data_IF_011065757860
#
_entry.id   IF_011065757860
#
_cell.length_a   1.000
_cell.length_b   1.000
_cell.length_c   1.000
_cell.angle_alpha   90.00
_cell.angle_beta   90.00
_cell.angle_gamma   90.00
#
_symmetry.space_group_name_H-M   'P 1'
#
loop_
_entity.id
_entity.type
_entity.pdbx_description
1 polymer ?
#
# COMPACT_ATOMS: atom_id res chain seq x y z
N UNK A 1 -30.87 12.83 -13.49
CA UNK A 1 -29.25 12.97 -14.30
C UNK A 1 -28.37 12.73 -13.23
N UNK A 2 -27.68 11.77 -12.80
CA UNK A 2 -26.71 11.67 -11.94
C UNK A 2 -25.45 11.74 -12.89
N UNK A 3 -24.99 13.04 -12.91
CA UNK A 3 -23.60 13.47 -13.39
C UNK A 3 -22.41 12.72 -13.23
N UNK A 4 -21.81 11.65 -13.79
CA UNK A 4 -20.81 10.99 -13.77
C UNK A 4 -19.60 11.54 -13.24
N UNK A 5 -18.87 11.69 -11.85
CA UNK A 5 -18.26 13.13 -11.82
C UNK A 5 -16.70 12.93 -13.37
N UNK A 6 -17.08 13.91 -13.63
CA UNK A 6 -15.63 13.94 -14.75
C UNK A 6 -14.41 13.42 -14.25
N UNK A 7 -14.21 12.40 -14.35
CA UNK A 7 -12.78 11.68 -13.78
C UNK A 7 -11.42 12.64 -14.75
N UNK A 8 -10.67 13.76 -13.80
CA UNK A 8 -9.66 14.83 -13.51
C UNK A 8 -8.71 14.35 -14.43
N UNK A 9 -8.32 12.91 -14.63
CA UNK A 9 -7.11 12.08 -14.99
C UNK A 9 -7.09 10.54 -14.29
N UNK A 10 -6.97 9.86 -15.72
CA UNK A 10 -6.23 8.20 -15.04
C UNK A 10 -5.62 8.24 -13.78
N UNK A 11 -4.43 9.13 -13.43
CA UNK A 11 -3.79 9.19 -12.64
C UNK A 11 -4.37 9.83 -11.50
N UNK A 12 -5.13 10.69 -11.32
CA UNK A 12 -6.34 11.05 -10.20
C UNK A 12 -7.18 9.64 -9.91
N UNK A 13 -7.66 9.14 -11.35
CA UNK A 13 -8.54 7.52 -10.73
C UNK A 13 -7.80 6.91 -9.75
N UNK A 14 -6.70 6.09 -10.26
CA UNK A 14 -5.42 5.35 -9.61
C UNK A 14 -5.58 5.59 -8.56
N UNK A 15 -4.58 6.23 -8.53
CA UNK A 15 -5.00 7.28 -7.13
C UNK A 15 -5.86 7.38 -5.74
N UNK A 16 -7.05 7.66 -6.64
CA UNK A 16 -8.29 7.50 -5.68
C UNK A 16 -8.37 6.20 -5.41
N UNK A 17 -8.62 5.09 -6.17
CA UNK A 17 -8.66 3.70 -6.16
C UNK A 17 -8.17 3.09 -5.17
N UNK A 18 -6.57 3.47 -5.27
CA UNK A 18 -5.91 2.73 -4.29
C UNK A 18 -5.69 3.25 -2.74
N UNK A 19 -6.40 4.48 -3.01
CA UNK A 19 -5.99 5.63 -1.46
C UNK A 19 -7.41 4.93 -0.76
N UNK A 20 -8.95 4.89 -1.20
CA UNK A 20 -9.95 4.26 -1.20
C UNK A 20 -9.43 3.08 -0.33
N UNK A 21 -8.83 2.18 -1.43
CA UNK A 21 -8.64 0.43 -0.91
C UNK A 21 -7.96 0.46 0.50
N UNK A 22 -6.81 1.39 1.14
CA UNK A 22 -6.10 1.81 2.09
C UNK A 22 -6.97 2.31 3.06
N UNK A 23 -8.41 2.93 2.99
CA UNK A 23 -8.80 3.58 3.95
C UNK A 23 -9.75 2.44 3.96
N UNK A 24 -10.42 1.49 3.26
CA UNK A 24 -11.42 0.66 3.75
C UNK A 24 -10.71 -0.47 4.65
N UNK A 25 -9.39 -0.63 4.53
CA UNK A 25 -8.85 -1.44 5.55
C UNK A 25 -8.22 -1.19 6.47
N UNK A 26 -8.12 -0.13 6.82
CA UNK A 26 -7.64 0.54 8.43
C UNK A 26 -8.46 0.80 8.73
N UNK A 27 -8.08 0.90 10.20
CA UNK A 27 -9.30 1.32 11.40
C UNK A 27 -8.28 2.50 11.93
N UNK A 28 -9.41 3.18 12.41
CA UNK A 28 -9.18 4.55 13.30
C UNK A 28 -8.00 4.17 14.73
N UNK A 29 -7.35 5.01 15.03
CA UNK A 29 -6.56 4.54 15.88
C UNK A 29 -7.13 4.65 16.90
N UNK A 30 -8.00 5.64 17.15
CA UNK A 30 -8.69 6.20 18.55
C UNK A 30 -9.82 5.01 18.66
N UNK A 31 -10.57 4.92 17.92
CA UNK A 31 -11.90 4.53 17.88
C UNK A 31 -12.09 3.32 17.80
N UNK A 32 -10.74 2.22 17.39
CA UNK A 32 -10.81 0.91 16.34
C UNK A 32 -11.82 0.88 14.81
N UNK A 33 -12.83 2.07 14.80
CA UNK A 33 -13.53 1.82 13.87
C UNK A 33 -12.92 1.99 12.51
N UNK A 34 -13.65 1.53 11.01
CA UNK A 34 -13.23 1.80 10.32
C UNK A 34 -12.74 3.51 10.05
N UNK A 35 -11.64 3.63 9.23
CA UNK A 35 -10.98 4.67 8.87
C UNK A 35 -11.62 5.75 8.02
N UNK A 36 -12.37 6.90 8.41
CA UNK A 36 -12.77 7.86 7.55
C UNK A 36 -11.92 9.23 6.85
N UNK A 37 -12.33 9.71 5.77
CA UNK A 37 -11.19 10.58 5.13
C UNK A 37 -11.61 11.78 6.54
N UNK A 38 -12.40 12.07 7.20
CA UNK A 38 -12.49 13.02 8.66
C UNK A 38 -11.30 11.85 9.65
N UNK A 39 -11.57 10.61 9.78
CA UNK A 39 -10.74 10.48 10.87
C UNK A 39 -9.35 10.23 10.54
N UNK A 40 -8.68 10.18 9.19
CA UNK A 40 -7.68 10.71 8.77
C UNK A 40 -7.19 11.81 8.63
N UNK A 41 -8.07 12.99 8.62
CA UNK A 41 -7.57 14.53 8.65
C UNK A 41 -7.19 14.73 10.08
N UNK A 42 -8.35 14.05 11.15
CA UNK A 42 -8.05 14.36 12.53
C UNK A 42 -6.50 13.80 12.74
N UNK A 43 -6.68 12.86 12.45
CA UNK A 43 -4.74 11.85 12.59
C UNK A 43 -3.86 13.08 12.46
N UNK A 44 -3.90 12.68 10.67
CA UNK A 44 -2.56 14.08 10.37
C UNK A 44 -2.30 15.26 10.82
N UNK A 45 -3.17 16.30 10.90
CA UNK A 45 -3.63 17.28 11.39
C UNK A 45 -3.46 17.28 13.18
N UNK A 46 -2.76 16.22 14.11
CA UNK A 46 -2.37 15.90 15.54
C UNK A 46 -1.32 15.74 15.26
N UNK A 47 -0.62 15.68 14.23
CA UNK A 47 1.06 15.48 13.79
C UNK A 47 1.52 16.57 13.42
N UNK A 48 1.18 18.07 13.36
CA UNK A 48 1.58 19.38 13.48
C UNK A 48 1.93 19.58 11.89
N UNK A 49 2.18 17.86 11.07
CA UNK A 49 3.15 18.40 10.14
C UNK A 49 1.81 17.81 8.76
N UNK A 50 1.06 18.76 8.56
CA UNK A 50 -0.25 18.13 7.37
C UNK A 50 -0.75 19.55 6.87
N UNK A 51 -0.44 19.99 5.72
CA UNK A 51 -0.05 21.24 5.22
C UNK A 51 -2.08 21.35 4.44
N UNK A 52 -2.66 20.55 4.24
CA UNK A 52 -3.80 20.36 3.74
C UNK A 52 -4.96 20.49 4.41
N UNK A 53 -6.10 20.81 3.06
CA UNK A 53 -7.11 21.03 4.00
C UNK A 53 -7.64 19.42 3.96
N UNK A 54 -9.10 19.50 4.78
CA UNK A 54 -10.02 18.20 4.80
C UNK A 54 -10.23 17.88 3.72
N UNK A 55 -10.87 19.33 2.88
CA UNK A 55 -11.34 19.20 1.54
C UNK A 55 -10.61 18.62 0.56
N UNK A 56 -9.12 19.26 0.81
CA UNK A 56 -8.19 18.82 -0.49
C UNK A 56 -8.14 16.84 0.13
N UNK A 57 -8.25 16.23 0.58
CA UNK A 57 -8.22 14.85 0.86
C UNK A 57 -9.47 14.31 0.29
N UNK A 58 -10.70 15.11 0.74
CA UNK A 58 -11.48 14.76 -0.16
C UNK A 58 -11.75 14.58 -1.53
N UNK A 59 -11.16 15.50 -1.82
CA UNK A 59 -10.71 15.80 -3.82
C UNK A 59 -9.87 14.65 -4.29
N UNK A 60 -8.97 14.11 -3.29
CA UNK A 60 -8.26 13.17 -3.49
C UNK A 60 -8.70 11.56 -3.28
N UNK A 61 -9.53 11.62 -2.38
CA UNK A 61 -10.88 10.78 -2.70
C UNK A 61 -11.25 10.08 -3.71
N UNK A 62 -12.04 11.28 -4.11
CA UNK A 62 -12.97 11.35 -5.34
C UNK A 62 -12.03 11.22 -6.68
N UNK A 63 -11.21 11.84 -6.43
CA UNK A 63 -10.27 11.78 -7.85
C UNK A 63 -10.64 13.15 -8.52
N UNK A 64 -11.05 13.83 -7.99
CA UNK A 64 -11.36 15.39 -8.33
C UNK A 64 -10.00 16.34 -8.44
N UNK A 65 -8.81 15.56 -8.13
CA UNK A 65 -7.41 16.33 -7.76
C UNK A 65 -6.97 15.80 -8.51
N UNK A 66 -5.42 16.25 -8.86
CA UNK A 66 -4.47 15.78 -9.33
C UNK A 66 -3.30 15.59 -7.97
N UNK A 67 -3.26 14.51 -7.93
CA UNK A 67 -2.27 14.01 -6.42
C UNK A 67 -1.08 14.64 -6.79
N UNK A 68 -0.59 15.46 -5.67
CA UNK A 68 1.19 16.23 -5.69
C UNK A 68 2.20 14.82 -4.97
N UNK A 69 3.40 14.70 -5.30
CA UNK A 69 4.20 14.39 -4.66
C UNK A 69 4.33 14.14 -3.44
N UNK A 70 4.13 15.47 -2.41
CA UNK A 70 3.99 15.60 -1.35
C UNK A 70 2.98 14.72 -0.64
N UNK A 71 1.53 14.58 -1.37
CA UNK A 71 0.43 14.30 -0.69
C UNK A 71 0.54 12.55 -1.09
N UNK A 72 1.52 12.10 -1.86
CA UNK A 72 1.88 10.80 -2.24
C UNK A 72 2.61 10.33 -0.68
N UNK A 73 3.39 10.79 -0.83
CA UNK A 73 5.06 10.57 0.40
C UNK A 73 3.93 10.50 1.54
N UNK A 74 3.42 11.75 2.06
CA UNK A 74 2.75 11.52 3.33
C UNK A 74 1.83 10.57 3.16
N UNK A 75 0.93 10.18 2.50
CA UNK A 75 0.43 8.84 2.41
C UNK A 75 0.49 7.79 2.51
N UNK A 76 1.38 7.74 1.75
CA UNK A 76 2.27 6.33 1.99
C UNK A 76 2.90 5.57 3.10
N UNK A 77 3.76 7.13 3.70
CA UNK A 77 4.07 7.31 5.28
C UNK A 77 2.53 6.63 6.45
N UNK A 78 1.98 7.04 6.32
CA UNK A 78 1.13 7.20 7.12
C UNK A 78 -0.06 5.68 7.17
N UNK A 79 -0.14 5.04 5.91
CA UNK A 79 -0.73 3.80 5.51
C UNK A 79 0.92 2.72 5.70
N UNK A 80 1.70 3.08 5.55
CA UNK A 80 3.10 2.02 5.87
C UNK A 80 3.72 1.57 4.35
N UNK A 81 2.98 2.18 3.07
CA UNK A 81 2.97 1.53 1.96
C UNK A 81 4.06 2.14 1.00
N UNK A 82 5.12 1.59 0.09
CA UNK A 82 5.86 2.54 -0.77
C UNK A 82 5.64 3.57 -1.90
N UNK A 83 6.02 4.46 -1.75
CA UNK A 83 5.26 5.38 -2.61
C UNK A 83 4.53 5.44 -4.12
N UNK A 84 5.31 3.95 -4.73
CA UNK A 84 4.79 3.36 -6.08
C UNK A 84 4.00 2.79 -6.19
N UNK A 85 3.03 2.57 -4.69
CA UNK A 85 1.58 1.87 -4.26
C UNK A 85 1.14 2.65 -5.09
N UNK A 86 1.04 4.24 -5.00
CA UNK A 86 -0.22 5.14 -5.31
C UNK A 86 0.07 5.69 -6.72
N UNK A 87 1.60 5.02 -7.66
CA UNK A 87 1.89 5.40 -9.03
C UNK A 87 2.01 4.82 -10.09
N UNK A 88 2.44 3.19 -9.55
CA UNK A 88 2.63 2.21 -10.67
C UNK A 88 1.46 1.86 -11.32
N UNK A 89 1.78 1.98 -12.73
CA UNK A 89 0.65 1.87 -14.05
C UNK A 89 0.17 0.30 -14.04
N UNK A 90 0.71 -1.09 -13.63
CA UNK A 90 0.42 -1.88 -13.61
C UNK A 90 -0.54 -2.10 -11.85
N UNK A 91 -1.41 -3.38 -12.18
CA UNK A 91 -2.16 -3.62 -10.75
C UNK A 91 -0.86 -4.04 -9.32
N UNK A 92 -1.06 -3.11 -8.49
CA UNK A 92 0.01 -2.75 -7.60
C UNK A 92 0.55 -4.64 -6.64
N UNK A 93 -0.99 -4.80 -6.81
CA UNK A 93 -1.35 -6.65 -6.58
C UNK A 93 -0.58 -7.37 -7.10
N UNK A 94 -0.50 -7.50 -8.17
CA UNK A 94 0.07 -8.47 -9.45
C UNK A 94 1.77 -8.23 -9.01
N UNK A 95 2.33 -6.99 -8.94
CA UNK A 95 3.51 -6.98 -8.82
C UNK A 95 4.09 -7.57 -7.25
N UNK A 96 3.31 -7.31 -6.56
CA UNK A 96 3.44 -7.81 -5.36
C UNK A 96 3.14 -9.57 -5.35
N UNK A 97 2.34 -10.09 -5.99
CA UNK A 97 2.69 -11.40 -5.88
C UNK A 97 3.43 -12.28 -6.49
N UNK A 98 3.40 -11.60 -7.45
CA UNK A 98 5.17 -11.81 -8.43
C UNK A 98 6.26 -11.31 -7.19
N UNK A 99 6.27 -10.69 -6.72
CA UNK A 99 7.64 -10.55 -5.78
C UNK A 99 7.60 -11.67 -4.48
N UNK A 100 5.93 -11.78 -4.42
CA UNK A 100 5.78 -12.81 -3.37
C UNK A 100 6.42 -14.30 -3.46
N UNK A 101 6.17 -14.94 -4.65
CA UNK A 101 6.47 -15.98 -5.44
C UNK A 101 7.92 -16.38 -5.64
N UNK A 102 8.49 -15.09 -6.01
CA UNK A 102 10.09 -14.86 -6.10
C UNK A 102 10.89 -15.35 -5.07
N UNK A 103 10.00 -14.62 -3.75
CA UNK A 103 10.75 -14.72 -2.34
C UNK A 103 10.28 -16.27 -1.59
N UNK A 104 9.12 -16.97 -2.17
CA UNK A 104 9.49 -18.35 -1.88
C UNK A 104 9.79 -19.03 -2.57
N UNK A 105 10.33 -18.55 -3.71
CA UNK A 105 10.76 -19.88 -4.64
C UNK A 105 12.94 -19.68 -3.90
N UNK A 106 13.13 -18.48 -3.46
CA UNK A 106 14.11 -18.31 -2.90
C UNK A 106 14.35 -19.23 -1.63
N UNK A 107 12.98 -18.98 -0.70
CA UNK A 107 12.70 -19.91 0.52
C UNK A 107 13.25 -21.77 -0.27
N UNK A 108 12.29 -22.10 -0.78
CA UNK A 108 12.51 -23.57 -1.48
C UNK A 108 14.00 -23.24 -1.60
N UNK A 109 14.62 -22.84 -2.88
CA UNK A 109 16.27 -23.32 -3.20
C UNK A 109 17.42 -23.54 -1.62
N UNK A 110 16.92 -22.66 -0.47
CA UNK A 110 17.22 -22.71 0.33
C UNK A 110 17.38 -23.53 1.03
N UNK A 111 15.78 -23.88 1.74
CA UNK A 111 15.50 -25.39 2.04
C UNK A 111 16.19 -26.66 1.68
N UNK A 112 16.05 -26.85 0.06
CA UNK A 112 16.37 -28.16 -0.30
C UNK A 112 18.28 -27.96 0.09
N UNK A 113 19.19 -27.11 -0.70
CA UNK A 113 20.31 -27.13 0.13
C UNK A 113 20.62 -27.24 1.26
N UNK A 114 19.51 -26.67 2.28
CA UNK A 114 19.64 -27.00 3.85
C UNK A 114 19.51 -29.16 4.02
N UNK A 115 18.51 -29.65 3.34
CA UNK A 115 18.00 -30.78 2.95
C UNK A 115 19.44 -31.59 2.35
N UNK A 116 20.10 -31.53 1.33
CA UNK A 116 21.27 -31.77 0.45
C UNK A 116 22.23 -31.37 1.50
N UNK A 117 22.78 -30.62 2.69
CA UNK A 117 23.59 -30.60 3.50
C UNK A 117 23.52 -32.18 4.56
N UNK A 118 22.21 -31.47 5.28
CA UNK A 118 22.04 -32.51 6.13
C UNK A 118 22.36 -33.99 5.45
N UNK A 119 21.36 -34.50 4.23
CA UNK A 119 21.87 -35.78 3.75
C UNK A 119 23.70 -36.02 4.11
N UNK A 120 24.09 -35.25 3.28
CA UNK A 120 25.87 -35.61 3.07
C UNK A 120 26.45 -35.41 4.35
N UNK A 121 25.88 -35.06 5.67
CA UNK A 121 26.69 -35.35 7.31
C UNK A 121 26.28 -36.30 8.13
N UNK A 122 24.78 -37.09 7.64
CA UNK A 122 24.47 -38.01 8.15
C UNK A 122 25.23 -39.60 7.15
N UNK A 123 25.26 -39.43 6.25
CA UNK A 123 26.18 -40.11 4.84
C UNK A 123 27.69 -40.52 5.23
N UNK A 124 28.23 -39.07 5.66
CA UNK A 124 29.60 -39.15 6.15
C UNK A 124 29.96 -39.58 7.41
N UNK A 125 28.62 -39.85 8.70
CA UNK A 125 28.95 -39.73 9.96
C UNK A 125 28.46 -41.74 10.15
N UNK A 126 28.83 -42.48 8.89
CA UNK A 126 28.47 -44.16 9.10
C UNK A 126 30.12 -45.18 9.26
N UNK A 127 30.70 -45.07 10.55
CA UNK A 127 31.89 -45.77 10.59
C UNK A 127 31.94 -47.22 9.42
#
# INVERSE_FOLDING_TARGET
>A
MSEEPEVLSPVARRFSERFRALLDNAADPITGRPLTVDGLYKTLNANEDFPYSRGHLYRLYKAETIPRLDSIEMLARYFGVPESYFVAERPYDEEIAVRIDEALNRCDAVRESLLSLKSMLNQGSRP
#
